data_IF_963254178748
#
_entry.id   IF_963254178748
#
_cell.length_a   1.000
_cell.length_b   1.000
_cell.length_c   1.000
_cell.angle_alpha   90.00
_cell.angle_beta   90.00
_cell.angle_gamma   90.00
#
_symmetry.space_group_name_H-M   'P 1'
#
loop_
_entity.id
_entity.type
_entity.pdbx_description
1 polymer ?
#
# COMPACT_ATOMS: atom_id res chain seq x y z
N UNK A 1 11.95 -7.80 6.97
CA UNK A 1 12.68 -7.04 7.12
C UNK A 1 12.36 -5.22 6.57
N UNK A 2 12.37 -4.70 7.63
CA UNK A 2 12.50 -2.85 6.79
C UNK A 2 13.53 -2.28 6.05
N UNK A 3 13.57 -2.04 5.53
CA UNK A 3 14.14 -1.23 4.41
C UNK A 3 14.85 0.00 4.99
N UNK A 4 15.62 0.65 4.82
CA UNK A 4 15.98 2.35 5.08
C UNK A 4 15.49 2.87 3.29
N UNK A 5 14.64 3.23 3.38
CA UNK A 5 13.94 4.50 2.50
C UNK A 5 14.19 5.80 2.64
N UNK A 6 14.55 6.50 1.70
CA UNK A 6 14.25 7.99 1.59
C UNK A 6 13.24 8.73 1.89
N UNK A 7 12.75 8.08 3.16
CA UNK A 7 11.43 8.73 3.53
C UNK A 7 11.86 9.96 4.18
N UNK A 8 10.32 11.44 4.53
CA UNK A 8 11.03 12.01 4.99
C UNK A 8 10.84 12.11 6.56
N UNK A 9 10.36 11.07 6.93
CA UNK A 9 10.06 10.65 8.56
C UNK A 9 11.38 9.69 9.09
N UNK A 10 12.29 9.28 8.12
CA UNK A 10 13.28 8.49 8.46
C UNK A 10 12.74 7.26 9.47
N UNK A 11 11.64 6.52 8.65
CA UNK A 11 11.10 5.86 9.59
C UNK A 11 11.12 4.09 8.55
N UNK A 12 11.73 3.13 8.67
CA UNK A 12 12.33 1.90 8.11
C UNK A 12 10.94 1.45 7.24
N UNK A 13 10.60 1.39 6.17
CA UNK A 13 9.47 1.26 5.24
C UNK A 13 9.84 -0.69 4.97
N UNK A 14 8.94 -1.30 5.38
CA UNK A 14 7.95 -2.78 5.40
C UNK A 14 6.98 -3.19 4.33
N UNK A 15 6.24 -2.46 3.82
CA UNK A 15 5.26 -2.02 3.03
C UNK A 15 5.42 -1.73 1.85
N UNK A 16 5.18 -1.75 0.85
CA UNK A 16 5.23 -1.54 -0.68
C UNK A 16 4.67 -1.65 -1.77
N UNK A 17 3.85 -0.60 -2.15
CA UNK A 17 2.73 -0.65 -3.31
C UNK A 17 2.94 0.25 -4.48
N UNK A 18 3.24 -0.95 -5.56
CA UNK A 18 3.20 -0.82 -6.99
C UNK A 18 1.85 -0.51 -7.99
N UNK A 19 1.81 0.85 -8.39
CA UNK A 19 0.59 0.60 -9.31
C UNK A 19 1.70 1.01 -10.66
N UNK A 20 0.85 0.38 -11.83
CA UNK A 20 1.56 0.06 -13.14
C UNK A 20 0.65 0.58 -13.75
N UNK A 21 0.27 2.24 -14.43
CA UNK A 21 -0.27 2.63 -14.88
C UNK A 21 0.00 2.49 -16.30
N UNK A 22 -0.73 2.47 -17.44
CA UNK A 22 -0.38 3.36 -18.83
C UNK A 22 -0.16 4.54 -18.93
N UNK A 23 0.48 5.07 -19.92
CA UNK A 23 0.68 6.16 -19.99
C UNK A 23 -0.41 7.29 -20.72
N UNK A 24 -0.98 6.42 -21.51
CA UNK A 24 -2.57 7.17 -21.61
C UNK A 24 -3.66 7.07 -20.76
N UNK A 25 -3.13 6.59 -19.83
CA UNK A 25 -4.31 6.91 -18.28
C UNK A 25 -4.76 8.55 -17.81
N UNK A 26 -5.43 8.88 -18.47
CA UNK A 26 -6.24 10.48 -17.95
C UNK A 26 -6.60 10.11 -16.51
N UNK A 27 -6.76 10.82 -15.88
CA UNK A 27 -7.44 10.90 -14.41
C UNK A 27 -7.39 9.49 -13.26
N UNK A 28 -8.44 8.38 -14.03
CA UNK A 28 -8.75 7.28 -13.14
C UNK A 28 -7.33 6.97 -12.44
N UNK A 29 -6.24 7.03 -12.81
CA UNK A 29 -5.04 6.13 -11.56
C UNK A 29 -4.88 7.04 -10.70
N UNK A 30 -4.96 8.02 -10.68
CA UNK A 30 -4.78 8.98 -9.41
C UNK A 30 -5.87 9.16 -8.44
N UNK A 31 -7.16 8.94 -9.06
CA UNK A 31 -7.90 8.35 -7.84
C UNK A 31 -8.06 7.35 -7.45
N UNK A 32 -7.30 6.05 -8.00
CA UNK A 32 -6.71 4.53 -7.45
C UNK A 32 -5.91 5.04 -6.27
N UNK A 33 -5.10 5.45 -6.90
CA UNK A 33 -3.87 5.80 -5.76
C UNK A 33 -4.30 6.98 -4.74
N UNK A 34 -5.07 7.92 -4.68
CA UNK A 34 -5.94 8.34 -3.73
C UNK A 34 -6.58 7.87 -3.00
N UNK A 35 -7.47 6.68 -2.93
CA UNK A 35 -8.22 5.60 -2.52
C UNK A 35 -7.18 5.17 -1.81
N UNK A 36 -6.69 4.42 -2.22
CA UNK A 36 -4.81 3.41 -1.69
C UNK A 36 -4.71 4.30 -0.54
N UNK A 37 -3.90 5.07 -0.75
CA UNK A 37 -3.32 6.37 -0.05
C UNK A 37 -3.96 6.35 1.43
N UNK A 38 -5.45 6.73 1.28
CA UNK A 38 -6.08 7.15 2.19
C UNK A 38 -6.51 5.53 3.28
N UNK A 39 -6.49 4.59 2.51
CA UNK A 39 -6.42 3.19 3.34
C UNK A 39 -5.39 2.96 4.34
N UNK A 40 -4.02 2.95 3.28
CA UNK A 40 -2.97 2.90 4.21
C UNK A 40 -2.52 3.99 4.96
N UNK A 41 -3.09 4.77 5.48
CA UNK A 41 -3.05 6.23 6.26
C UNK A 41 -4.01 5.78 7.85
N UNK A 42 -4.94 4.30 7.37
CA UNK A 42 -5.13 3.50 8.28
C UNK A 42 -4.18 3.14 9.26
N UNK A 43 -3.89 2.85 10.66
CA UNK A 43 -3.06 2.36 11.15
C UNK A 43 -3.52 0.76 11.31
N UNK A 44 -5.18 0.63 11.24
CA UNK A 44 -5.93 -0.92 11.57
C UNK A 44 -5.14 -1.74 10.36
N UNK A 45 -5.42 -1.18 9.17
CA UNK A 45 -5.55 -1.51 8.02
C UNK A 45 -3.64 -1.80 7.78
N UNK A 46 -3.07 -1.35 8.25
CA UNK A 46 -1.28 -2.10 8.06
C UNK A 46 -1.42 -2.55 8.99
N UNK A 47 -1.67 -2.64 10.27
CA UNK A 47 -1.44 -3.57 10.98
C UNK A 47 -1.90 -4.92 10.64
N UNK A 48 -3.19 -4.67 9.79
CA UNK A 48 -4.00 -5.94 9.15
C UNK A 48 -2.48 -6.84 8.10
N UNK A 49 -2.48 -6.44 7.16
CA UNK A 49 -1.46 -6.31 6.13
C UNK A 49 -0.15 -7.00 6.57
N UNK A 50 0.02 -6.22 7.48
CA UNK A 50 1.42 -6.77 8.53
C UNK A 50 1.33 -8.40 9.21
N UNK A 51 0.28 -8.48 10.06
CA UNK A 51 -0.42 -9.41 10.44
C UNK A 51 -0.53 -10.77 9.54
N UNK A 52 -0.83 -10.50 8.27
CA UNK A 52 -0.90 -11.68 7.11
C UNK A 52 0.39 -12.81 6.74
N UNK A 53 0.59 -14.19 7.26
CA UNK A 53 1.43 -14.97 7.08
C UNK A 53 1.04 -15.79 5.76
N UNK A 54 0.62 -15.45 5.00
CA UNK A 54 0.70 -16.17 3.06
C UNK A 54 0.07 -14.79 2.78
N UNK A 55 0.83 -15.22 1.01
CA UNK A 55 0.52 -14.11 0.19
C UNK A 55 -1.22 -14.21 -0.17
N UNK A 56 -1.72 -14.87 0.40
CA UNK A 56 -3.77 -15.64 -0.07
C UNK A 56 -4.13 -14.78 0.92
N UNK A 57 -4.07 -14.65 2.23
CA UNK A 57 -4.05 -13.79 3.07
C UNK A 57 -3.59 -12.20 3.02
N UNK A 58 -2.47 -11.65 2.70
CA UNK A 58 -2.06 -10.63 2.29
C UNK A 58 -2.99 -10.04 1.44
N UNK A 59 -3.44 -10.70 -0.07
CA UNK A 59 -4.37 -10.13 -0.73
C UNK A 59 -5.09 -9.76 -0.06
N UNK A 60 -6.26 -11.01 0.40
CA UNK A 60 -7.86 -10.70 0.90
C UNK A 60 -7.64 -9.53 1.72
N UNK A 61 -6.63 -9.54 2.72
CA UNK A 61 -6.83 -8.38 3.48
C UNK A 61 -6.54 -7.16 2.53
N UNK A 62 -5.94 -7.16 1.72
CA UNK A 62 -5.43 -5.72 0.79
C UNK A 62 -6.96 -5.31 0.03
N UNK A 63 -7.93 -6.23 -0.02
CA UNK A 63 -8.72 -6.31 -1.03
C UNK A 63 -10.18 -6.14 -0.68
N UNK A 64 -9.69 -6.30 0.89
CA UNK A 64 -10.98 -6.35 2.06
C UNK A 64 -11.04 -5.45 1.97
N UNK A 65 -12.87 -5.11 2.01
CA UNK A 65 -13.50 -3.57 2.45
C UNK A 65 -13.53 -2.94 3.44
#
# INVERSE_FOLDING_TARGET
KAIEYDDKDKVAVDLIFGLLVPENATDEHLQILASLSNQLKLKEYREKLRAAETDEELYTDAISE
#
